data_IF_742810891345
#
_entry.id   IF_742810891345
#
_cell.length_a   1.000
_cell.length_b   1.000
_cell.length_c   1.000
_cell.angle_alpha   90.00
_cell.angle_beta   90.00
_cell.angle_gamma   90.00
#
_symmetry.space_group_name_H-M   'P 1'
#
loop_
_entity.id
_entity.type
_entity.pdbx_description
1 polymer ?
#
# COMPACT_ATOMS: atom_id res chain seq x y z
N UNK A 1 11.25 -19.76 11.33
CA UNK A 1 10.36 -18.88 10.51
C UNK A 1 10.88 -17.55 10.86
N UNK A 2 10.80 -16.76 9.18
CA UNK A 2 11.02 -15.11 9.40
C UNK A 2 9.34 -14.55 8.80
N UNK A 3 9.53 -13.90 10.34
CA UNK A 3 7.60 -13.06 9.75
C UNK A 3 8.59 -11.52 9.46
N UNK A 4 7.91 -11.28 8.07
CA UNK A 4 7.86 -9.82 8.14
C UNK A 4 7.31 -8.65 8.99
N UNK A 5 8.00 -7.89 9.38
CA UNK A 5 7.42 -6.57 10.50
C UNK A 5 6.69 -5.49 9.39
N UNK A 6 7.35 -5.27 8.30
CA UNK A 6 7.38 -4.00 7.36
C UNK A 6 6.68 -4.34 6.08
N UNK A 7 5.72 -3.93 5.44
CA UNK A 7 5.54 -4.31 3.86
C UNK A 7 5.48 -2.43 3.38
N UNK A 8 6.32 -2.34 2.36
CA UNK A 8 6.13 -0.99 1.98
C UNK A 8 5.32 -1.39 0.12
N UNK A 9 5.01 -0.19 -0.38
CA UNK A 9 4.59 -0.16 -1.95
C UNK A 9 5.08 1.21 -2.22
N UNK A 10 5.72 1.24 -3.26
CA UNK A 10 6.17 2.62 -4.17
C UNK A 10 4.63 2.84 -5.38
N UNK A 11 3.91 3.53 -5.35
CA UNK A 11 3.49 4.31 -6.19
C UNK A 11 2.83 5.33 -7.05
N UNK A 12 2.89 5.55 -8.42
CA UNK A 12 2.91 6.87 -8.73
C UNK A 12 1.71 7.80 -8.22
N UNK A 13 1.85 8.96 -8.37
CA UNK A 13 1.03 10.28 -7.28
C UNK A 13 -0.24 10.37 -8.42
N UNK A 14 0.03 9.67 -9.21
CA UNK A 14 -1.15 10.24 -11.28
C UNK A 14 -2.18 8.78 -10.64
N UNK A 15 -1.37 7.94 -10.31
CA UNK A 15 -2.20 6.22 -10.11
C UNK A 15 -3.19 6.52 -8.94
N UNK A 16 -4.74 7.37 -9.57
CA UNK A 16 -5.27 7.04 -8.55
C UNK A 16 -6.17 5.98 -7.87
N UNK A 17 -6.60 4.76 -8.77
CA UNK A 17 -7.12 3.42 -8.41
C UNK A 17 -6.25 3.06 -7.74
N UNK A 18 -4.81 3.04 -7.85
CA UNK A 18 -3.80 2.24 -7.31
C UNK A 18 -3.72 2.61 -5.79
N UNK A 19 -3.63 3.88 -5.69
CA UNK A 19 -3.42 4.65 -4.55
C UNK A 19 -4.52 4.63 -3.55
N UNK A 20 -5.88 4.24 -4.26
CA UNK A 20 -7.40 4.13 -3.62
C UNK A 20 -7.21 2.57 -2.94
N UNK A 21 -6.58 1.32 -3.36
CA UNK A 21 -6.56 0.32 -3.03
C UNK A 21 -5.59 0.25 -1.71
N UNK A 22 -4.37 0.66 -1.73
CA UNK A 22 -3.48 1.01 -0.89
C UNK A 22 -4.25 1.62 0.45
N UNK A 23 -4.51 2.75 0.31
CA UNK A 23 -5.04 3.57 1.48
C UNK A 23 -6.78 2.11 2.15
N UNK A 24 -7.15 1.84 0.80
CA UNK A 24 -8.39 0.64 1.90
C UNK A 24 -8.08 -0.14 2.62
N UNK A 25 -6.32 -0.60 2.33
CA UNK A 25 -5.70 -1.89 3.04
C UNK A 25 -5.19 -1.29 4.42
N UNK A 26 -5.03 -0.48 4.61
CA UNK A 26 -4.35 0.86 5.55
C UNK A 26 -2.98 1.55 5.51
N UNK A 27 -2.55 1.36 4.10
CA UNK A 27 -0.99 2.00 4.20
C UNK A 27 -0.93 3.24 4.23
N UNK A 28 -0.17 3.48 4.76
CA UNK A 28 0.16 5.53 5.09
C UNK A 28 1.05 5.56 4.36
N UNK A 29 1.16 7.26 3.71
CA UNK A 29 2.41 7.75 2.70
C UNK A 29 3.35 7.96 4.08
N UNK A 30 4.41 8.00 3.31
CA UNK A 30 6.10 7.87 4.57
C UNK A 30 6.56 9.22 3.60
N UNK A 31 6.44 9.22 2.34
CA UNK A 31 7.34 10.19 1.16
C UNK A 31 6.99 9.88 -0.14
N UNK A 32 7.76 10.90 -1.10
CA UNK A 32 7.88 11.14 -2.01
C UNK A 32 9.20 10.76 -2.63
N UNK A 33 9.11 9.73 -3.88
CA UNK A 33 10.74 9.63 -4.35
C UNK A 33 10.73 10.30 -5.48
N UNK A 34 11.64 11.01 -5.74
CA UNK A 34 11.30 11.94 -6.82
C UNK A 34 12.60 11.57 -7.95
N UNK A 35 11.99 11.24 -9.00
CA UNK A 35 12.58 10.19 -10.06
C UNK A 35 13.11 9.02 -9.86
N UNK A 36 12.18 8.46 -8.97
CA UNK A 36 12.42 6.72 -8.49
C UNK A 36 12.49 5.79 -9.50
N UNK A 37 11.67 5.40 -10.21
CA UNK A 37 11.71 4.34 -11.70
C UNK A 37 11.28 4.91 -12.62
N UNK A 38 12.28 4.24 -13.96
CA UNK A 38 11.58 4.64 -15.30
C UNK A 38 10.44 3.91 -15.68
N UNK A 39 9.22 4.57 -15.96
CA UNK A 39 8.16 4.17 -15.81
C UNK A 39 7.52 4.69 -17.36
N UNK A 40 7.51 4.04 -18.38
CA UNK A 40 7.25 4.18 -19.66
C UNK A 40 7.79 5.48 -20.46
N UNK A 41 8.93 5.27 -20.57
CA UNK A 41 10.40 5.93 -20.86
C UNK A 41 10.73 7.35 -20.09
N UNK A 42 10.37 7.37 -19.04
CA UNK A 42 10.64 8.44 -18.45
C UNK A 42 11.28 8.34 -16.73
N UNK A 43 11.98 8.78 -16.17
CA UNK A 43 11.65 8.66 -14.78
C UNK A 43 10.75 9.75 -13.98
N UNK A 44 10.08 8.70 -13.34
CA UNK A 44 8.87 9.61 -12.01
C UNK A 44 9.17 9.21 -11.10
N UNK A 45 8.28 10.30 -10.27
CA UNK A 45 8.11 10.36 -9.77
C UNK A 45 7.41 9.12 -8.17
N UNK A 46 7.74 8.33 -7.55
CA UNK A 46 6.38 7.77 -6.68
C UNK A 46 6.38 8.10 -5.11
N UNK A 47 5.43 7.90 -4.48
CA UNK A 47 5.17 8.04 -3.16
C UNK A 47 5.51 6.57 -2.94
N UNK A 48 5.91 6.82 -1.79
CA UNK A 48 6.28 5.84 -0.31
C UNK A 48 5.33 5.04 0.25
N UNK A 49 4.68 4.24 0.44
CA UNK A 49 3.91 3.74 1.80
C UNK A 49 4.12 2.55 2.11
N UNK A 50 3.60 2.61 3.58
CA UNK A 50 4.25 1.69 4.06
C UNK A 50 2.70 0.61 5.35
N UNK A 51 3.22 0.04 5.77
CA UNK A 51 2.14 -0.72 6.77
C UNK A 51 3.01 -1.71 7.56
N UNK A 52 2.73 -1.52 9.19
CA UNK A 52 3.26 -2.39 10.32
C UNK A 52 2.70 -3.27 10.28
N UNK A 53 2.87 -4.55 11.29
CA UNK A 53 1.83 -5.76 11.90
C UNK A 53 1.49 -5.24 13.00
N UNK A 54 2.00 -3.98 13.21
CA UNK A 54 1.53 -3.22 14.54
C UNK A 54 -0.08 -2.61 14.34
N UNK A 55 -0.22 -2.44 12.92
CA UNK A 55 -1.20 -1.14 12.27
C UNK A 55 -2.44 -2.33 12.15
N UNK A 56 -2.25 -3.66 12.41
CA UNK A 56 -3.02 -4.99 11.68
C UNK A 56 -3.81 -5.04 13.15
N UNK A 57 -4.97 -5.17 13.23
CA UNK A 57 -6.18 -5.66 13.69
C UNK A 57 -6.81 -7.06 13.87
N UNK A 58 -5.73 -8.43 13.74
CA UNK A 58 -5.80 -9.58 13.13
C UNK A 58 -5.07 -9.73 11.76
N UNK A 59 -6.21 -9.65 10.74
CA UNK A 59 -5.95 -9.76 9.28
C UNK A 59 -6.18 -8.64 8.59
N UNK A 60 -5.37 -8.32 7.44
CA UNK A 60 -5.93 -7.46 6.46
C UNK A 60 -7.01 -7.78 5.92
N UNK A 61 -6.92 -9.25 5.58
CA UNK A 61 -8.37 -9.69 5.11
C UNK A 61 -9.71 -9.76 5.61
N UNK A 62 -9.16 -10.09 7.01
CA UNK A 62 -10.23 -9.75 8.45
C UNK A 62 -10.86 -8.75 8.31
N UNK A 63 -9.81 -7.65 8.18
CA UNK A 63 -10.28 -6.03 8.33
C UNK A 63 -11.28 -5.66 7.09
N UNK A 64 -10.43 -6.40 6.09
CA UNK A 64 -11.68 -6.27 4.55
C UNK A 64 -13.04 -6.08 4.62
N UNK A 65 -13.18 -7.70 5.65
CA UNK A 65 -14.54 -8.66 5.47
C UNK A 65 -15.48 -8.10 6.46
N UNK A 66 -14.66 -7.07 7.97
CA UNK A 66 -15.07 -6.49 8.99
C UNK A 66 -16.10 -5.20 8.22
N UNK A 67 -15.42 -4.86 7.47
CA UNK A 67 -15.74 -3.34 6.66
C UNK A 67 -16.72 -3.81 5.67
N UNK A 68 -17.11 -4.77 5.17
CA UNK A 68 -18.05 -5.16 3.76
C UNK A 68 -17.50 -5.12 2.69
N UNK A 69 -16.18 -4.98 2.60
CA UNK A 69 -15.66 -5.10 1.12
C UNK A 69 -14.67 -5.69 0.63
N UNK A 70 -14.97 -7.31 0.96
CA UNK A 70 -14.66 -8.60 0.87
C UNK A 70 -15.68 -9.37 1.57
N UNK A 71 -15.82 -10.89 1.35
CA UNK A 71 -16.84 -11.73 1.41
C UNK A 71 -15.64 -12.99 1.60
N UNK A 72 -15.28 -13.58 2.46
CA UNK A 72 -15.08 -15.36 2.58
C UNK A 72 -16.14 -16.03 1.65
N UNK A 73 -14.74 -16.94 1.03
CA UNK A 73 -15.25 -17.55 0.09
C UNK A 73 -15.84 -19.10 0.81
#
# INVERSE_FOLDING_TARGET
>A
PVTLHRVEATVRPENAASRAVLAKVGFREEGLLRRYLDVDGAWRDHLLVALTVEEIEGSVTGGLVQRGLARWA
#
